data_IF_505401894131
#
_entry.id   IF_505401894131
#
_cell.length_a   1.000
_cell.length_b   1.000
_cell.length_c   1.000
_cell.angle_alpha   90.00
_cell.angle_beta   90.00
_cell.angle_gamma   90.00
#
_symmetry.space_group_name_H-M   'P 1'
#
loop_
_entity.id
_entity.type
_entity.pdbx_description
1 polymer ?
#
# COMPACT_ATOMS: atom_id res chain seq x y z
N UNK A 1 32.48 -25.26 9.99
CA UNK A 1 32.54 -24.23 11.32
C UNK A 1 30.58 -23.81 10.93
N UNK A 2 29.79 -23.97 12.13
CA UNK A 2 28.53 -23.43 11.64
C UNK A 2 28.77 -22.11 12.51
N UNK A 3 28.56 -20.97 11.61
CA UNK A 3 28.26 -19.10 11.85
C UNK A 3 27.28 -19.30 12.90
N UNK A 4 27.08 -19.90 14.04
CA UNK A 4 26.32 -19.63 15.01
C UNK A 4 25.98 -18.26 15.12
N UNK A 5 24.27 -17.59 14.91
CA UNK A 5 23.92 -16.65 15.05
C UNK A 5 24.53 -15.90 16.83
N UNK A 6 25.15 -15.00 16.52
CA UNK A 6 25.91 -14.36 18.12
C UNK A 6 25.22 -13.14 18.31
N UNK A 7 23.76 -13.76 18.80
CA UNK A 7 23.01 -12.84 19.88
C UNK A 7 21.52 -13.13 20.14
N UNK A 8 21.28 -13.40 21.36
CA UNK A 8 19.60 -13.55 22.03
C UNK A 8 19.03 -12.24 22.07
N UNK A 9 19.10 -11.45 21.03
CA UNK A 9 18.92 -10.12 21.27
C UNK A 9 17.59 -10.05 20.38
N UNK A 10 16.39 -9.35 21.34
CA UNK A 10 15.14 -9.10 20.61
C UNK A 10 14.97 -7.35 20.01
N UNK A 11 14.76 -7.62 18.98
CA UNK A 11 14.29 -6.79 17.85
C UNK A 11 13.07 -6.30 17.66
N UNK A 12 12.66 -5.10 18.25
CA UNK A 12 11.43 -4.54 18.19
C UNK A 12 11.75 -3.20 16.80
N UNK A 13 10.93 -3.41 15.71
CA UNK A 13 10.93 -2.01 14.81
C UNK A 13 9.38 -1.74 14.89
N UNK A 14 9.52 0.01 14.97
CA UNK A 14 8.80 0.62 14.27
C UNK A 14 9.29 1.25 12.57
N UNK A 15 8.67 1.57 11.87
CA UNK A 15 8.96 2.54 10.22
C UNK A 15 7.86 3.03 10.20
N UNK A 16 7.91 4.49 9.72
CA UNK A 16 7.07 5.55 9.08
C UNK A 16 7.50 6.09 8.25
N UNK A 17 6.71 6.15 7.15
CA UNK A 17 7.34 6.66 5.87
C UNK A 17 6.03 7.55 5.51
N UNK A 18 6.08 8.91 5.26
CA UNK A 18 5.11 9.73 4.58
C UNK A 18 5.56 10.47 3.56
N UNK A 19 4.60 10.50 2.30
CA UNK A 19 5.29 11.75 1.02
C UNK A 19 3.89 12.28 0.98
N UNK A 20 4.29 13.31 0.79
CA UNK A 20 2.85 14.30 0.56
C UNK A 20 3.93 15.66 -0.63
N UNK A 21 3.07 15.91 -1.42
CA UNK A 21 3.29 16.98 -2.25
C UNK A 21 3.53 18.23 -1.32
N UNK A 22 4.34 19.60 -1.94
CA UNK A 22 4.44 20.66 -1.48
C UNK A 22 3.59 21.54 -2.11
N UNK A 23 2.19 21.46 -2.18
CA UNK A 23 1.09 22.26 -1.96
C UNK A 23 0.98 23.44 -1.95
N UNK A 24 1.54 23.92 -0.63
CA UNK A 24 1.63 25.05 0.64
C UNK A 24 2.85 25.93 -0.50
N UNK A 25 3.70 25.68 -1.22
CA UNK A 25 4.93 26.07 -1.74
C UNK A 25 4.76 26.67 -2.89
N UNK A 26 3.56 26.20 -3.71
CA UNK A 26 3.25 26.39 -5.04
C UNK A 26 1.50 25.65 -5.49
N UNK A 27 0.25 26.42 -6.56
CA UNK A 27 -0.80 25.54 -6.33
C UNK A 27 -1.21 25.03 -7.93
N UNK A 28 0.17 24.58 -8.45
CA UNK A 28 0.49 23.38 -9.42
C UNK A 28 -0.12 22.32 -9.08
N UNK A 29 -0.39 21.41 -9.01
CA UNK A 29 -0.42 19.69 -8.72
C UNK A 29 -0.01 19.24 -10.36
N UNK A 30 0.74 18.19 -10.19
CA UNK A 30 0.93 17.29 -11.06
C UNK A 30 -0.36 16.58 -11.65
N UNK A 31 -1.52 15.65 -12.95
CA UNK A 31 -1.95 15.01 -13.22
C UNK A 31 -1.53 13.74 -12.63
N UNK A 32 -2.70 13.04 -11.70
CA UNK A 32 -2.77 11.84 -11.44
C UNK A 32 -1.26 11.60 -10.38
N UNK A 33 -1.37 12.83 -9.81
CA UNK A 33 -0.64 12.83 -8.26
C UNK A 33 -1.24 12.43 -6.92
N UNK A 34 -0.83 11.43 -5.87
CA UNK A 34 -1.80 11.81 -5.30
C UNK A 34 -1.93 12.49 -3.88
N UNK A 35 -2.44 13.20 -3.40
CA UNK A 35 -2.25 13.68 -1.94
C UNK A 35 -1.25 13.30 -1.17
N UNK A 36 -1.15 11.91 -0.48
CA UNK A 36 -0.39 11.91 -0.07
C UNK A 36 -0.23 10.15 -0.17
N UNK A 37 1.09 9.85 -0.04
CA UNK A 37 1.07 8.33 0.19
C UNK A 37 1.58 7.89 1.89
N UNK A 38 1.70 6.88 2.74
CA UNK A 38 1.44 6.49 4.08
C UNK A 38 2.02 5.46 3.91
N UNK A 39 3.26 4.96 4.82
CA UNK A 39 3.22 3.92 5.06
C UNK A 39 3.54 3.50 6.33
N UNK A 40 2.87 2.76 7.57
CA UNK A 40 3.08 2.15 8.51
C UNK A 40 3.65 0.99 9.20
N UNK A 41 4.74 0.39 9.28
CA UNK A 41 5.10 -0.72 9.47
C UNK A 41 5.42 -0.88 11.27
N UNK A 42 5.15 -2.20 11.91
CA UNK A 42 5.89 -2.50 12.91
C UNK A 42 6.18 -4.40 12.51
N UNK A 43 7.80 -4.33 13.41
CA UNK A 43 8.07 -6.21 13.45
C UNK A 43 8.46 -6.21 14.68
N UNK A 44 8.24 -7.58 15.23
CA UNK A 44 8.60 -8.19 16.60
C UNK A 44 9.74 -9.33 16.05
N UNK A 45 10.58 -9.68 16.89
CA UNK A 45 11.09 -11.05 17.46
C UNK A 45 11.13 -11.42 18.59
N UNK A 46 10.67 -12.55 18.66
CA UNK A 46 10.84 -13.58 19.91
C UNK A 46 11.79 -14.53 19.72
N UNK A 47 12.85 -14.43 20.05
CA UNK A 47 13.69 -15.38 20.08
C UNK A 47 13.59 -16.91 20.86
N UNK A 48 13.25 -16.38 22.11
CA UNK A 48 12.95 -17.47 22.62
C UNK A 48 11.81 -18.73 22.30
N UNK A 49 10.97 -18.13 20.92
CA UNK A 49 9.93 -18.94 19.85
C UNK A 49 10.07 -19.21 18.80
N UNK A 50 11.76 -18.36 18.88
CA UNK A 50 12.37 -18.52 17.17
C UNK A 50 11.31 -18.26 15.99
N UNK A 51 10.83 -17.02 16.69
CA UNK A 51 9.59 -16.34 16.02
C UNK A 51 9.66 -14.92 15.45
N UNK A 52 8.99 -14.69 14.35
CA UNK A 52 9.22 -13.24 14.10
C UNK A 52 7.62 -13.01 13.96
N UNK A 53 7.12 -11.59 14.13
CA UNK A 53 5.62 -11.24 13.56
C UNK A 53 5.55 -9.65 13.19
N UNK A 54 4.70 -8.69 12.33
CA UNK A 54 5.11 -7.78 11.69
C UNK A 54 3.91 -7.48 10.93
N UNK A 55 2.83 -6.21 10.99
CA UNK A 55 2.03 -6.01 10.14
C UNK A 55 2.70 -4.47 9.81
N UNK A 56 1.92 -4.38 8.20
CA UNK A 56 2.22 -2.96 7.37
C UNK A 56 0.99 -2.40 7.10
N UNK A 57 1.12 -1.33 7.29
CA UNK A 57 -0.56 -0.34 6.63
C UNK A 57 0.09 0.60 6.01
N UNK A 58 -0.38 0.56 4.65
CA UNK A 58 -0.35 1.38 3.49
C UNK A 58 -1.40 2.19 2.79
N UNK A 59 -1.65 3.71 3.12
CA UNK A 59 -2.84 4.42 2.34
C UNK A 59 -2.42 5.17 1.41
N UNK A 60 -2.97 5.62 0.60
CA UNK A 60 -2.84 6.80 -0.47
C UNK A 60 -3.75 7.23 -0.40
N UNK A 61 -3.83 9.17 -0.30
CA UNK A 61 -5.04 9.71 -0.64
C UNK A 61 -5.64 10.10 -2.70
N UNK A 62 -6.47 10.53 -2.21
CA UNK A 62 -7.16 10.99 -3.60
C UNK A 62 -6.09 11.33 -4.50
N UNK A 63 -6.19 11.10 -5.96
CA UNK A 63 -5.58 11.80 -7.01
C UNK A 63 -6.37 12.14 -8.10
N UNK A 64 -5.92 13.24 -8.11
CA UNK A 64 -6.62 14.23 -9.86
C UNK A 64 -6.31 14.62 -10.79
N UNK A 65 -6.66 14.31 -11.56
CA UNK A 65 -6.18 14.18 -13.31
C UNK A 65 -7.25 15.43 -13.82
N UNK A 66 -6.67 16.45 -14.61
CA UNK A 66 -7.41 17.33 -15.92
C UNK A 66 -6.89 16.87 -17.15
N UNK A 67 -7.35 17.12 -18.10
CA UNK A 67 -7.03 17.04 -19.32
C UNK A 67 -8.26 17.37 -20.35
N UNK A 68 -8.17 17.82 -21.32
CA UNK A 68 -9.05 18.83 -21.91
C UNK A 68 -10.05 17.49 -22.46
N UNK A 69 -11.63 18.37 -21.88
CA UNK A 69 -12.37 17.74 -21.73
C UNK A 69 -12.61 16.24 -21.16
N UNK A 70 -11.77 16.07 -20.15
CA UNK A 70 -12.02 15.09 -18.90
C UNK A 70 -11.17 15.42 -17.47
N UNK A 71 -12.20 15.34 -16.65
CA UNK A 71 -12.00 14.79 -15.24
C UNK A 71 -12.03 13.78 -14.78
N UNK A 72 -10.66 13.38 -14.33
CA UNK A 72 -10.83 12.00 -12.88
C UNK A 72 -10.39 12.47 -11.89
N UNK A 73 -11.09 11.92 -10.64
CA UNK A 73 -10.73 11.64 -9.26
C UNK A 73 -10.35 10.37 -9.30
N UNK A 74 -9.53 9.74 -8.68
CA UNK A 74 -9.10 8.51 -8.41
C UNK A 74 -8.76 8.54 -7.18
N UNK A 75 -9.77 7.53 -6.21
CA UNK A 75 -9.58 7.18 -4.83
C UNK A 75 -9.64 5.65 -4.99
N UNK A 76 -8.67 5.46 -3.68
CA UNK A 76 -7.31 4.16 -3.04
C UNK A 76 -7.81 3.75 -1.86
N UNK A 77 -8.27 2.49 -1.67
CA UNK A 77 -8.48 2.07 -0.25
C UNK A 77 -6.95 1.44 0.31
N UNK A 78 -7.26 1.23 2.12
CA UNK A 78 -6.06 1.03 2.75
C UNK A 78 -5.79 -0.48 2.49
N UNK A 79 -4.40 -0.53 2.57
CA UNK A 79 -3.90 -2.09 2.16
C UNK A 79 -3.13 -2.51 3.70
N UNK A 80 -3.66 -3.60 4.09
CA UNK A 80 -2.71 -4.14 5.43
C UNK A 80 -2.60 -5.83 4.87
N UNK A 81 -1.09 -5.80 5.50
CA UNK A 81 -0.34 -7.05 5.69
C UNK A 81 -0.06 -7.17 6.93
N UNK A 82 0.00 -8.50 7.16
CA UNK A 82 0.77 -9.17 8.10
C UNK A 82 1.35 -10.49 8.03
N UNK A 83 2.44 -10.62 8.47
CA UNK A 83 3.26 -11.89 8.52
C UNK A 83 3.26 -12.45 9.66
N UNK A 84 3.75 -13.55 9.87
CA UNK A 84 4.25 -14.28 10.66
C UNK A 84 5.21 -15.54 10.27
N UNK A 85 6.45 -15.81 11.26
CA UNK A 85 7.77 -16.37 10.65
C UNK A 85 8.12 -17.04 11.95
N UNK A 86 8.38 -18.54 12.05
CA UNK A 86 8.82 -19.41 12.95
C UNK A 86 9.83 -20.29 11.96
N UNK A 87 11.15 -20.38 12.75
CA UNK A 87 11.75 -21.63 12.60
C UNK A 87 11.37 -23.08 13.24
N UNK A 88 11.53 -23.49 12.59
CA UNK A 88 10.52 -25.25 12.79
C UNK A 88 11.66 -26.05 13.32
N UNK A 89 13.02 -26.07 12.46
CA UNK A 89 14.11 -26.76 12.63
C UNK A 89 15.51 -25.90 12.54
N UNK A 90 16.78 -26.46 12.73
CA UNK A 90 17.62 -25.23 13.05
C UNK A 90 18.46 -25.30 11.46
N UNK A 91 17.78 -25.65 10.62
CA UNK A 91 17.78 -25.26 8.98
C UNK A 91 16.26 -25.15 8.32
N UNK A 92 15.60 -24.78 9.07
CA UNK A 92 14.31 -24.88 8.38
C UNK A 92 13.01 -23.65 9.21
N UNK A 93 12.63 -22.62 7.98
CA UNK A 93 12.11 -21.30 8.24
C UNK A 93 10.73 -21.44 7.61
N UNK A 94 9.56 -21.12 8.10
CA UNK A 94 8.21 -21.17 7.37
C UNK A 94 8.03 -20.05 7.89
N UNK A 95 7.69 -19.01 6.62
CA UNK A 95 6.40 -17.71 7.23
C UNK A 95 5.50 -17.60 6.13
N UNK A 96 4.27 -17.34 6.99
CA UNK A 96 2.67 -16.96 6.61
C UNK A 96 2.96 -15.50 6.73
N UNK A 97 2.10 -14.86 5.36
CA UNK A 97 1.75 -14.00 5.07
C UNK A 97 0.72 -13.44 4.12
N UNK A 98 -0.12 -12.46 4.88
CA UNK A 98 -1.28 -12.08 4.32
C UNK A 98 -1.34 -10.77 3.90
N UNK A 99 -1.31 -10.44 2.55
CA UNK A 99 -1.42 -9.63 2.06
C UNK A 99 -2.87 -8.55 1.19
N UNK A 100 -3.02 -7.45 1.23
CA UNK A 100 -4.36 -6.71 0.77
C UNK A 100 -5.84 -7.38 1.66
N UNK A 101 -5.26 -7.38 3.60
CA UNK A 101 -6.29 -7.94 4.01
C UNK A 101 -7.26 -6.83 4.22
N UNK A 102 -7.63 -5.82 3.53
CA UNK A 102 -8.35 -4.96 3.80
C UNK A 102 -9.46 -5.16 2.82
N UNK A 103 -9.08 -5.92 1.92
CA UNK A 103 -9.55 -6.05 0.00
C UNK A 103 -10.08 -4.51 -0.62
N UNK A 104 -8.70 -3.80 -0.58
CA UNK A 104 -8.27 -2.44 -1.28
C UNK A 104 -8.97 -2.41 -2.44
N UNK A 105 -9.72 -1.25 -3.01
CA UNK A 105 -10.22 -1.07 -4.15
C UNK A 105 -9.45 0.32 -4.60
N UNK A 106 -9.60 0.82 -6.22
CA UNK A 106 -9.08 1.29 -6.56
C UNK A 106 -10.10 1.91 -7.22
N UNK A 107 -11.04 3.43 -7.02
CA UNK A 107 -12.56 3.88 -7.56
C UNK A 107 -12.22 5.22 -8.28
N UNK A 108 -12.49 5.41 -9.28
CA UNK A 108 -12.43 5.93 -10.60
C UNK A 108 -13.65 6.99 -11.14
N UNK A 109 -13.82 8.56 -10.77
CA UNK A 109 -15.04 8.77 -11.17
C UNK A 109 -14.41 10.14 -12.36
N UNK A 110 -14.93 9.67 -13.47
CA UNK A 110 -15.22 10.23 -14.63
C UNK A 110 -15.98 11.34 -14.96
N UNK A 111 -15.39 12.62 -15.06
CA UNK A 111 -16.40 13.57 -15.51
C UNK A 111 -15.71 13.77 -17.12
N UNK A 112 -16.64 13.57 -18.29
CA UNK A 112 -15.98 14.01 -19.70
C UNK A 112 -17.44 14.39 -19.92
N UNK A 113 -16.79 15.73 -20.95
CA UNK A 113 -17.04 16.63 -21.64
C UNK A 113 -17.14 16.85 -23.08
N UNK A 114 -18.11 17.68 -24.09
CA UNK A 114 -18.24 17.55 -25.30
C UNK A 114 -17.28 18.31 -25.53
N UNK A 115 -16.69 19.46 -25.22
CA UNK A 115 -15.45 20.69 -25.40
C UNK A 115 -15.17 21.30 -23.97
N UNK A 116 -14.39 22.05 -24.25
CA UNK A 116 -13.36 22.96 -23.32
C UNK A 116 -14.52 23.98 -22.58
N UNK A 117 -15.36 24.88 -23.14
CA UNK A 117 -16.75 25.61 -22.73
C UNK A 117 -17.51 24.62 -22.01
N UNK A 118 -17.94 23.19 -22.54
CA UNK A 118 -18.54 22.25 -21.63
C UNK A 118 -18.12 21.45 -20.20
N UNK A 119 -16.74 22.03 -20.47
CA UNK A 119 -16.28 21.43 -18.92
C UNK A 119 -16.20 23.25 -17.82
N UNK A 120 -15.86 23.46 -18.53
CA UNK A 120 -15.87 25.06 -17.89
C UNK A 120 -17.04 25.56 -16.89
N UNK A 121 -18.53 25.13 -18.27
CA UNK A 121 -19.31 25.59 -17.92
C UNK A 121 -20.50 24.57 -17.18
N UNK A 122 -19.45 23.10 -16.44
CA UNK A 122 -20.06 21.54 -16.40
C UNK A 122 -21.34 21.04 -17.21
N UNK A 123 -21.11 21.43 -18.06
CA UNK A 123 -22.25 20.88 -19.21
C UNK A 123 -21.62 18.96 -19.21
N UNK A 124 -22.00 18.31 -18.81
CA UNK A 124 -21.51 16.80 -18.56
C UNK A 124 -21.83 16.25 -20.19
N UNK A 125 -21.21 15.75 -20.95
CA UNK A 125 -21.58 14.84 -22.07
C UNK A 125 -21.67 13.10 -21.21
N UNK A 126 -20.58 12.68 -20.48
CA UNK A 126 -20.77 11.34 -20.08
C UNK A 126 -20.18 11.52 -18.82
N UNK A 127 -21.03 10.72 -17.56
CA UNK A 127 -20.56 10.33 -16.16
C UNK A 127 -19.94 9.14 -15.93
N UNK A 128 -18.64 8.20 -15.52
CA UNK A 128 -18.67 7.25 -15.01
C UNK A 128 -17.98 6.79 -14.06
N UNK A 129 -18.31 5.60 -13.39
CA UNK A 129 -17.89 5.00 -12.13
C UNK A 129 -17.31 3.58 -12.68
N UNK A 130 -15.59 3.87 -11.91
CA UNK A 130 -15.57 2.23 -12.07
C UNK A 130 -14.90 1.87 -10.82
N UNK A 131 -14.61 1.05 -10.49
CA UNK A 131 -14.33 0.41 -9.23
C UNK A 131 -13.10 -0.87 -9.63
N UNK A 132 -12.01 -0.91 -9.52
CA UNK A 132 -11.24 -2.25 -9.68
C UNK A 132 -10.90 -2.42 -8.16
N UNK A 133 -10.53 -4.26 -7.77
CA UNK A 133 -10.50 -4.18 -6.56
C UNK A 133 -9.52 -5.76 -7.16
N UNK A 134 -8.47 -6.00 -5.65
CA UNK A 134 -7.93 -7.31 -6.17
C UNK A 134 -8.24 -7.65 -4.30
N UNK A 135 -8.55 -9.16 -4.24
CA UNK A 135 -9.13 -9.91 -3.00
C UNK A 135 -7.77 -9.88 -2.02
N UNK A 136 -7.46 -10.12 -1.27
CA UNK A 136 -6.65 -10.65 -0.20
C UNK A 136 -5.93 -11.56 -0.34
N UNK A 137 -5.21 -11.87 -0.42
CA UNK A 137 -3.85 -13.01 -1.23
C UNK A 137 -3.03 -13.63 0.21
N UNK A 138 -2.79 -14.70 0.41
CA UNK A 138 -2.39 -15.45 1.67
C UNK A 138 -1.18 -16.44 0.59
N UNK A 139 -0.15 -16.19 1.17
CA UNK A 139 1.06 -16.89 0.95
C UNK A 139 1.91 -18.01 2.25
N UNK A 140 2.30 -19.15 1.93
CA UNK A 140 2.88 -20.11 2.62
C UNK A 140 4.40 -19.75 1.87
N UNK A 141 5.84 -19.56 2.63
CA UNK A 141 7.02 -19.70 2.00
C UNK A 141 7.83 -20.64 3.05
N UNK A 142 8.53 -21.53 2.73
CA UNK A 142 9.43 -22.68 3.42
C UNK A 142 10.82 -22.22 2.54
N UNK A 143 11.72 -21.96 3.53
CA UNK A 143 13.36 -21.82 3.41
C UNK A 143 13.94 -22.92 4.29
N UNK A 144 15.04 -23.77 3.20
CA UNK A 144 15.52 -24.60 3.56
C UNK A 144 16.80 -24.37 3.61
N UNK A 145 17.76 -24.63 4.45
CA UNK A 145 19.88 -24.32 4.28
C UNK A 145 20.31 -25.96 4.64
N UNK A 146 21.31 -25.74 3.67
CA UNK A 146 22.03 -27.02 3.25
C UNK A 146 23.55 -27.15 3.40
#
# INVERSE_FOLDING_TARGET
ESIDNVGDGQVYGVEFDLSTPLDFIGERRFNSQSDYVLNLGFTQDIPTWKMAFGATYREQGDAYSRVLAEEVVTSYGGDLEIFVEKQIASNIVVRFTGTNLLDSSKDEVFDKFGSVDDQISRDYDEYELETESSGPVYQLVMRVAF
#
